data_IF_888527770527
#
_entry.id   IF_888527770527
#
_cell.length_a   1.000
_cell.length_b   1.000
_cell.length_c   1.000
_cell.angle_alpha   90.00
_cell.angle_beta   90.00
_cell.angle_gamma   90.00
#
_symmetry.space_group_name_H-M   'P 1'
#
loop_
_entity.id
_entity.type
_entity.pdbx_description
1 polymer ?
#
# COMPACT_ATOMS: atom_id res chain seq x y z
N UNK A 1 -8.34 11.95 7.30
CA UNK A 1 -7.20 11.77 7.22
C UNK A 1 -6.44 12.05 9.05
N UNK A 2 -5.13 11.44 9.00
CA UNK A 2 -4.69 10.93 10.67
C UNK A 2 -4.65 12.57 11.40
N UNK A 3 -4.70 12.38 12.99
CA UNK A 3 -5.30 13.66 13.55
C UNK A 3 -6.21 14.26 13.27
N UNK A 4 -7.53 13.63 13.01
CA UNK A 4 -8.46 14.58 12.32
C UNK A 4 -8.68 15.43 11.37
N UNK A 5 -7.82 15.22 10.60
CA UNK A 5 -7.76 16.05 9.54
C UNK A 5 -8.31 16.04 8.19
N UNK A 6 -8.71 17.08 7.25
CA UNK A 6 -9.05 16.40 6.10
C UNK A 6 -9.18 18.30 4.92
N UNK A 7 -9.63 17.98 3.64
CA UNK A 7 -9.31 18.74 2.72
C UNK A 7 -8.61 18.95 1.69
N UNK A 8 -9.09 19.49 0.61
CA UNK A 8 -8.02 19.25 -0.97
C UNK A 8 -6.47 19.67 -0.70
N UNK A 9 -6.59 20.45 0.35
CA UNK A 9 -5.04 21.00 0.95
C UNK A 9 -4.19 19.90 1.16
N UNK A 10 -4.93 18.81 1.61
CA UNK A 10 -4.38 17.50 2.39
C UNK A 10 -3.69 16.96 1.29
N UNK A 11 -4.42 16.89 0.35
CA UNK A 11 -4.31 15.57 -1.07
C UNK A 11 -3.18 16.49 -1.76
N UNK A 12 -2.74 17.89 -1.81
CA UNK A 12 -2.00 18.20 -2.32
C UNK A 12 -0.67 18.23 -1.45
N UNK A 13 -0.51 17.44 -0.15
CA UNK A 13 0.71 17.86 0.84
C UNK A 13 1.87 17.07 0.66
N UNK A 14 2.56 17.29 1.47
CA UNK A 14 3.55 16.09 1.58
C UNK A 14 3.52 14.83 1.62
N UNK A 15 2.42 14.38 2.28
CA UNK A 15 1.82 12.86 1.99
C UNK A 15 0.47 12.30 1.14
N UNK A 16 0.84 13.54 -0.02
CA UNK A 16 -0.27 13.57 -1.19
C UNK A 16 0.26 12.70 -2.27
N UNK A 17 1.64 12.32 -2.38
CA UNK A 17 1.74 10.80 -3.09
C UNK A 17 1.43 9.79 -3.09
N UNK A 18 1.80 9.38 -1.58
CA UNK A 18 1.16 8.12 -1.09
C UNK A 18 -0.10 7.77 -1.26
N UNK A 19 -1.21 8.67 -1.05
CA UNK A 19 -2.36 8.87 -1.29
C UNK A 19 -2.75 8.46 -2.48
N UNK A 20 -2.14 8.64 -3.66
CA UNK A 20 -2.04 8.53 -5.30
C UNK A 20 -1.69 7.10 -5.18
N UNK A 21 -0.19 6.75 -4.33
CA UNK A 21 0.41 5.36 -4.41
C UNK A 21 -0.68 4.01 -4.09
N UNK A 22 -1.85 4.52 -3.12
CA UNK A 22 -2.82 3.46 -2.43
C UNK A 22 -3.53 3.24 -3.63
N UNK A 23 -3.73 3.83 -4.64
CA UNK A 23 -4.80 3.55 -5.87
C UNK A 23 -4.06 2.70 -6.45
N UNK A 24 -2.96 2.14 -6.55
CA UNK A 24 -1.77 1.43 -7.40
C UNK A 24 -1.85 0.63 -6.26
N UNK A 25 -1.22 0.43 -5.05
CA UNK A 25 -1.93 -0.62 -4.10
C UNK A 25 -2.65 -1.21 -4.42
N UNK A 26 -3.56 -0.70 -4.48
CA UNK A 26 -5.22 -1.56 -4.31
C UNK A 26 -5.72 -2.32 -5.34
N UNK A 27 -4.99 -1.71 -6.68
CA UNK A 27 -5.35 -2.20 -7.69
C UNK A 27 -4.56 -3.54 -8.21
N UNK A 28 -2.90 -3.36 -8.26
CA UNK A 28 -2.18 -4.57 -7.85
C UNK A 28 -2.62 -5.77 -6.91
N UNK A 29 -2.49 -4.99 -5.17
CA UNK A 29 -3.56 -6.49 -4.77
C UNK A 29 -4.72 -6.88 -4.89
N UNK A 30 -6.24 -5.91 -5.65
CA UNK A 30 -6.85 -6.75 -6.39
C UNK A 30 -6.43 -7.43 -7.27
N UNK A 31 -6.21 -7.21 -8.09
CA UNK A 31 -5.81 -8.19 -9.22
C UNK A 31 -5.31 -9.32 -9.07
N UNK A 32 -4.44 -9.39 -8.35
CA UNK A 32 -3.51 -10.68 -7.71
C UNK A 32 -4.49 -11.34 -7.01
N UNK A 33 -5.18 -10.82 -5.74
CA UNK A 33 -6.24 -11.95 -5.34
C UNK A 33 -7.76 -12.54 -6.56
N UNK A 34 -8.00 -11.84 -7.32
CA UNK A 34 -8.83 -12.30 -8.50
C UNK A 34 -8.06 -13.73 -9.14
N UNK A 35 -6.45 -13.82 -9.81
CA UNK A 35 -5.97 -14.54 -10.64
C UNK A 35 -5.07 -15.92 -9.67
N UNK A 36 -4.89 -14.99 -8.28
CA UNK A 36 -3.50 -16.00 -7.86
C UNK A 36 -4.05 -17.44 -7.45
N UNK A 37 -5.66 -17.67 -7.68
CA UNK A 37 -5.73 -19.34 -7.07
C UNK A 37 -5.21 -20.08 -6.56
N UNK A 38 -4.97 -19.33 -5.23
CA UNK A 38 -4.35 -19.90 -3.53
C UNK A 38 -3.18 -19.98 -4.03
N UNK A 39 -1.88 -19.57 -5.20
CA UNK A 39 -0.72 -19.12 -5.22
C UNK A 39 -0.28 -17.77 -4.18
N UNK A 40 -0.10 -18.24 -2.82
CA UNK A 40 0.54 -17.52 -1.81
C UNK A 40 1.62 -16.42 -2.49
N UNK A 41 2.40 -17.04 -3.12
CA UNK A 41 3.45 -16.49 -3.73
C UNK A 41 3.59 -15.19 -4.63
N UNK A 42 2.51 -15.40 -5.30
CA UNK A 42 1.67 -14.72 -6.48
C UNK A 42 1.13 -13.44 -5.57
N UNK A 43 -0.14 -14.11 -4.90
CA UNK A 43 -0.25 -12.93 -3.18
C UNK A 43 0.37 -12.02 -3.29
N UNK A 44 1.40 -12.57 -2.55
CA UNK A 44 2.44 -11.70 -1.51
C UNK A 44 3.37 -10.90 -2.68
N UNK A 45 3.55 -11.14 -4.13
CA UNK A 45 3.95 -10.48 -4.77
C UNK A 45 3.23 -9.29 -5.47
N UNK A 46 1.99 -9.35 -5.38
CA UNK A 46 1.18 -8.52 -5.53
C UNK A 46 1.17 -7.45 -4.70
N UNK A 47 0.96 -7.98 -3.12
CA UNK A 47 1.12 -6.82 -2.07
C UNK A 47 2.51 -5.97 -1.87
N UNK A 48 3.42 -6.75 -2.59
CA UNK A 48 4.84 -6.18 -2.66
C UNK A 48 4.96 -4.81 -3.53
N UNK A 49 4.45 -5.58 -4.91
CA UNK A 49 4.58 -4.58 -6.00
C UNK A 49 3.90 -3.19 -5.69
N UNK A 50 2.86 -3.89 -5.27
CA UNK A 50 2.02 -2.49 -4.90
C UNK A 50 2.28 -1.61 -4.10
N UNK A 51 2.80 -1.90 -2.88
CA UNK A 51 3.22 -1.35 -1.58
C UNK A 51 4.96 -0.89 -2.26
N UNK A 52 5.34 -1.01 -2.67
CA UNK A 52 6.48 -0.77 -3.86
C UNK A 52 6.28 0.78 -4.48
N UNK A 53 5.53 0.61 -5.43
CA UNK A 53 4.52 1.60 -6.18
C UNK A 53 4.25 2.71 -5.08
N UNK A 54 3.49 2.06 -4.40
CA UNK A 54 3.48 3.42 -3.21
C UNK A 54 3.83 4.01 -2.91
N UNK A 55 5.12 3.43 -1.91
CA UNK A 55 6.69 4.14 -1.25
C UNK A 55 7.03 4.97 -2.56
N UNK A 56 7.37 4.32 -3.51
CA UNK A 56 8.09 4.93 -5.03
C UNK A 56 7.49 6.57 -5.40
N UNK A 57 5.82 6.16 -5.37
CA UNK A 57 5.43 7.46 -5.62
C UNK A 57 4.82 8.49 -4.87
N UNK A 58 5.28 7.86 -3.54
CA UNK A 58 5.10 8.92 -1.78
C UNK A 58 6.60 9.39 -1.62
N UNK A 59 7.83 8.68 -1.89
CA UNK A 59 8.85 8.60 -1.78
C UNK A 59 9.30 10.45 -2.33
N UNK A 60 9.25 9.98 -3.75
CA UNK A 60 9.09 10.96 -4.84
C UNK A 60 8.42 12.35 -4.47
N UNK A 61 7.33 12.31 -4.13
CA UNK A 61 6.58 13.68 -4.02
C UNK A 61 6.82 14.19 -3.21
N UNK A 62 7.32 13.14 -1.67
CA UNK A 62 7.79 14.16 -0.53
C UNK A 62 9.40 14.55 -0.56
N UNK A 63 9.56 14.27 -1.26
CA UNK A 63 10.73 14.68 -1.59
C UNK A 63 10.92 16.10 -2.45
N UNK A 64 10.16 16.18 -3.58
CA UNK A 64 9.72 16.88 -4.28
C UNK A 64 9.42 18.37 -3.33
N UNK A 65 7.97 17.38 -2.48
CA UNK A 65 7.57 18.90 -1.78
C UNK A 65 7.92 19.98 -0.82
N UNK A 66 8.88 18.31 0.23
CA UNK A 66 9.58 19.00 1.32
C UNK A 66 11.18 19.20 1.22
N UNK A 67 11.52 19.62 -0.35
CA UNK A 67 12.93 19.81 -0.62
C UNK A 67 13.39 18.92 0.36
N UNK A 68 13.70 17.68 0.28
CA UNK A 68 14.45 17.06 0.65
C UNK A 68 15.21 15.87 -0.19
N UNK A 69 16.45 15.35 -0.16
CA UNK A 69 16.90 14.43 -0.41
C UNK A 69 16.55 12.71 -0.45
N UNK A 70 16.36 12.27 -1.49
CA UNK A 70 15.52 11.23 -1.64
C UNK A 70 15.80 10.28 -0.46
N UNK A 71 16.94 9.79 -0.06
CA UNK A 71 17.31 9.19 1.18
C UNK A 71 16.84 9.76 2.27
N UNK A 72 16.77 10.74 2.53
CA UNK A 72 15.65 11.46 3.94
C UNK A 72 14.51 11.04 3.67
N UNK A 73 13.90 11.66 2.32
CA UNK A 73 12.76 11.49 1.99
C UNK A 73 12.54 9.74 2.39
N UNK A 74 13.48 9.13 2.16
CA UNK A 74 12.87 7.82 2.21
C UNK A 74 12.80 6.76 3.87
N UNK A 75 13.57 7.84 4.82
CA UNK A 75 14.04 7.79 6.14
C UNK A 75 12.84 8.58 6.99
N UNK A 76 12.19 9.23 6.44
CA UNK A 76 11.05 9.85 7.19
C UNK A 76 9.64 9.26 6.66
N UNK A 77 9.55 9.09 5.42
CA UNK A 77 8.25 8.28 4.50
C UNK A 77 7.76 7.24 4.27
N UNK A 78 9.41 6.03 4.86
CA UNK A 78 9.05 4.67 4.34
C UNK A 78 9.38 4.10 5.37
N UNK A 79 10.82 4.61 5.93
CA UNK A 79 11.57 3.43 6.86
C UNK A 79 10.51 3.15 7.63
N UNK A 80 10.26 4.26 8.65
CA UNK A 80 9.14 3.93 9.56
C UNK A 80 7.63 3.25 9.49
N UNK A 81 7.67 2.86 8.19
CA UNK A 81 5.79 2.45 7.92
C UNK A 81 6.10 0.59 7.78
N UNK A 82 7.65 0.42 7.01
CA UNK A 82 8.02 -1.13 6.75
C UNK A 82 7.41 -2.34 7.11
N UNK A 83 7.66 -2.26 8.29
CA UNK A 83 7.35 -2.82 9.82
C UNK A 83 5.88 -3.08 10.10
N UNK A 84 4.90 -1.77 10.49
CA UNK A 84 3.86 -1.93 11.00
C UNK A 84 3.12 -2.35 9.41
N UNK A 85 3.36 -2.15 7.80
CA UNK A 85 3.00 -2.34 7.04
C UNK A 85 2.85 -4.05 6.48
N UNK A 86 4.22 -4.12 6.88
CA UNK A 86 4.14 -6.24 6.77
C UNK A 86 3.80 -6.54 7.38
N UNK A 87 3.29 -6.35 8.42
CA UNK A 87 2.12 -6.56 9.62
C UNK A 87 0.47 -6.62 9.01
N UNK A 88 -0.02 -5.58 8.07
CA UNK A 88 -0.68 -5.31 7.78
C UNK A 88 -1.42 -6.15 6.47
N UNK A 89 0.32 -6.35 5.67
CA UNK A 89 -0.58 -7.42 4.96
C UNK A 89 -0.76 -8.94 4.98
N UNK A 90 0.06 -9.48 6.60
CA UNK A 90 -0.11 -10.75 6.65
C UNK A 90 -1.67 -10.58 7.31
N UNK A 91 -1.78 -9.36 7.74
CA UNK A 91 -3.47 -9.74 8.17
C UNK A 91 -4.42 -9.69 7.17
N UNK A 92 -4.33 -8.49 6.15
CA UNK A 92 -5.28 -8.56 5.34
C UNK A 92 -5.30 -9.80 4.42
N UNK A 93 -4.20 -10.32 4.71
CA UNK A 93 -4.66 -11.75 3.74
C UNK A 93 -5.29 -12.65 4.33
N UNK A 94 -4.38 -12.99 5.59
CA UNK A 94 -5.42 -13.66 6.44
C UNK A 94 -7.12 -13.67 6.67
N UNK A 95 -7.33 -11.88 6.78
CA UNK A 95 -8.65 -12.41 6.92
C UNK A 95 -9.56 -12.08 5.56
N UNK A 96 -8.71 -11.69 4.55
CA UNK A 96 -9.17 -12.14 3.29
C UNK A 96 -9.46 -13.42 2.60
N UNK A 97 -8.97 -14.35 3.16
CA UNK A 97 -8.74 -16.03 2.80
C UNK A 97 -10.17 -16.28 3.78
N UNK A 98 -10.34 -15.96 5.53
CA UNK A 98 -11.70 -15.58 5.58
C UNK A 98 -13.16 -15.40 5.01
N UNK A 99 -12.98 -14.32 4.64
CA UNK A 99 -13.99 -13.49 4.26
C UNK A 99 -14.41 -14.55 2.62
N UNK A 100 -13.76 -14.81 2.15
CA UNK A 100 -13.67 -15.65 0.72
C UNK A 100 -14.34 -17.13 1.04
N UNK A 101 -13.63 -17.79 2.16
CA UNK A 101 -14.53 -18.61 2.31
C UNK A 101 -16.07 -18.66 3.10
N UNK A 102 -16.20 -17.44 3.53
CA UNK A 102 -17.78 -17.80 3.87
C UNK A 102 -18.70 -17.13 3.08
N UNK A 103 -18.02 -16.35 1.56
CA UNK A 103 -18.67 -16.00 0.87
C UNK A 103 -19.05 -17.14 -0.52
N UNK A 104 -18.35 -18.33 -0.42
CA UNK A 104 -18.39 -19.80 -0.94
C UNK A 104 -17.29 -19.41 -2.51
N UNK A 105 -16.57 -18.14 -2.40
CA UNK A 105 -15.53 -18.02 -3.11
C UNK A 105 -14.55 -19.45 -3.81
N UNK A 106 -14.93 -20.12 -4.08
CA UNK A 106 -13.93 -21.96 -4.27
C UNK A 106 -12.89 -21.22 -4.81
N UNK A 107 -12.15 -20.42 -5.41
CA UNK A 107 -10.89 -20.30 -6.35
C UNK A 107 -9.75 -20.21 -5.36
N UNK A 108 -9.66 -21.27 -4.01
CA UNK A 108 -9.11 -22.63 -4.34
C UNK A 108 -7.86 -22.80 -5.19
#
# INVERSE_FOLDING_TARGET
FSGFQGGLIKLLGPTGGYLIGFIFLSLCTGVVAQYAQNNISLEFLGMIIGLFLCYLLGTLWLSHQMHLGFFKALSVGVIPFIIPDLIKLILARSIGIKIKKINGDTTV
#
